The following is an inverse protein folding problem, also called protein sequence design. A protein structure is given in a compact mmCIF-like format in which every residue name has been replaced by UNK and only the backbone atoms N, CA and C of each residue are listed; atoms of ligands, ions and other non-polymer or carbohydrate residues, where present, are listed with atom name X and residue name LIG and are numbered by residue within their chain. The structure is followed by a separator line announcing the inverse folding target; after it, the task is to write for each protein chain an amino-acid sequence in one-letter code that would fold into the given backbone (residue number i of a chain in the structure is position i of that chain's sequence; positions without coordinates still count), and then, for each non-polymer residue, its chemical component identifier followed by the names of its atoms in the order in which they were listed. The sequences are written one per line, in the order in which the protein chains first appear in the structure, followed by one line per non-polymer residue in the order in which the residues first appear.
data_IF_753778543722
#
_entry.id   IF_753778543722
#
_cell.length_a   1.000
_cell.length_b   1.000
_cell.length_c   1.000
_cell.angle_alpha   90.00
_cell.angle_beta   90.00
_cell.angle_gamma   90.00
#
_symmetry.space_group_name_H-M   'P 1'
#
loop_
_entity.id
_entity.type
_entity.pdbx_description
1 polymer ?
#
# COMPACT_ATOMS: atom_id res chain seq x y z
N UNK A 1 24.04 -35.21 -1.09
CA UNK A 1 23.15 -34.85 -1.01
C UNK A 1 21.85 -34.45 -1.55
N UNK A 2 21.16 -35.66 -2.31
CA UNK A 2 20.04 -34.71 -3.27
C UNK A 2 18.82 -34.32 -2.32
N UNK A 3 18.29 -33.36 -2.29
CA UNK A 3 17.45 -33.05 -1.64
C UNK A 3 15.69 -32.92 -2.65
N UNK A 4 15.04 -34.12 -1.96
CA UNK A 4 13.84 -34.75 -2.73
C UNK A 4 12.95 -33.72 -2.53
N UNK A 5 12.41 -33.14 -3.13
CA UNK A 5 11.37 -31.38 -2.94
C UNK A 5 10.43 -32.29 -3.04
N UNK A 6 9.47 -32.75 -2.05
CA UNK A 6 8.13 -32.71 -2.49
C UNK A 6 6.90 -31.83 -2.69
N UNK A 7 6.96 -31.63 -4.19
CA UNK A 7 6.23 -30.40 -4.89
C UNK A 7 4.53 -30.42 -4.36
N UNK A 8 4.36 -31.36 -3.69
CA UNK A 8 2.71 -31.47 -3.05
C UNK A 8 2.82 -30.65 -1.73
N UNK A 9 3.57 -30.82 -0.93
CA UNK A 9 4.27 -30.74 -0.05
C UNK A 9 3.99 -28.89 0.20
N UNK A 10 5.68 -28.64 -0.57
CA UNK A 10 5.55 -27.42 -1.01
C UNK A 10 4.24 -26.23 -1.29
N UNK A 11 3.37 -27.16 -2.11
CA UNK A 11 2.01 -26.30 -2.38
C UNK A 11 1.03 -25.92 -1.36
N UNK A 12 1.28 -27.13 -0.59
CA UNK A 12 0.30 -27.32 0.16
C UNK A 12 0.53 -26.23 1.30
N UNK A 13 2.06 -26.10 1.96
CA UNK A 13 2.58 -25.27 3.09
C UNK A 13 2.17 -23.94 2.20
N UNK A 14 2.51 -23.43 0.85
CA UNK A 14 2.15 -22.46 0.41
C UNK A 14 0.40 -21.59 0.57
N UNK A 15 0.05 -22.54 0.32
CA UNK A 15 -1.47 -22.51 0.29
C UNK A 15 -1.82 -22.15 1.55
N UNK A 16 -1.30 -23.05 2.66
CA UNK A 16 -1.74 -22.78 4.34
C UNK A 16 -1.18 -21.57 4.56
N UNK A 17 -0.21 -20.89 4.38
CA UNK A 17 1.07 -19.49 4.49
C UNK A 17 0.04 -18.44 3.63
N UNK A 18 -0.29 -18.60 2.54
CA UNK A 18 -1.26 -17.47 2.00
C UNK A 18 -2.75 -17.22 2.40
N UNK A 19 -3.71 -18.58 3.00
CA UNK A 19 -4.59 -18.64 3.53
C UNK A 19 -4.80 -17.84 4.83
N UNK A 20 -4.37 -16.72 4.59
CA UNK A 20 -4.11 -15.63 6.25
C UNK A 20 -5.68 -16.03 6.69
N UNK A 21 -5.17 -15.86 8.04
CA UNK A 21 -6.41 -15.76 9.72
C UNK A 21 -7.51 -14.28 9.53
N UNK A 22 -8.55 -14.66 8.86
CA UNK A 22 -9.25 -13.40 9.03
C UNK A 22 -9.27 -12.82 10.49
N UNK A 23 -8.33 -11.91 10.53
CA UNK A 23 -8.67 -11.22 11.34
C UNK A 23 -9.93 -10.46 12.25
N UNK A 24 -10.62 -11.04 11.92
CA UNK A 24 -12.42 -10.85 12.05
C UNK A 24 -12.36 -9.14 11.60
N UNK A 25 -12.06 -8.56 11.02
CA UNK A 25 -12.51 -7.10 10.10
C UNK A 25 -13.04 -7.75 8.95
N UNK A 26 -14.67 -8.46 9.40
CA UNK A 26 -15.57 -8.13 8.31
C UNK A 26 -15.44 -6.08 7.94
N UNK A 27 -15.25 -6.16 6.08
CA UNK A 27 -14.99 -5.12 5.69
C UNK A 27 -16.63 -4.48 5.72
N UNK A 28 -17.07 -3.96 6.90
CA UNK A 28 -18.45 -3.27 6.68
C UNK A 28 -17.90 -2.15 5.30
N UNK A 29 -18.47 -2.34 4.40
CA UNK A 29 -18.94 -2.01 3.54
C UNK A 29 -19.54 -0.65 3.90
N UNK A 30 -18.77 -0.07 4.15
CA UNK A 30 -19.25 1.78 4.46
C UNK A 30 -19.29 2.26 3.11
N UNK A 31 -20.63 2.25 2.76
CA UNK A 31 -21.39 2.54 1.15
C UNK A 31 -20.40 3.83 0.64
N UNK A 32 -19.13 4.08 0.01
CA UNK A 32 -18.88 5.12 -0.58
C UNK A 32 -19.62 4.87 -1.93
N UNK A 33 -20.59 6.07 -1.45
CA UNK A 33 -21.50 6.71 -2.39
C UNK A 33 -20.36 7.31 -3.63
N UNK A 34 -20.13 6.33 -4.83
CA UNK A 34 -19.11 6.45 -5.79
C UNK A 34 -19.89 4.76 -6.35
N UNK A 35 -21.27 4.65 -6.89
CA UNK A 35 -21.21 3.69 -7.77
C UNK A 35 -20.12 2.95 -8.71
N UNK A 36 -18.85 2.54 -8.23
CA UNK A 36 -17.98 1.73 -9.36
C UNK A 36 -17.85 0.09 -8.64
N UNK A 37 -17.99 -1.14 -9.10
CA UNK A 37 -17.50 -2.11 -9.04
C UNK A 37 -16.58 -2.04 -8.42
N UNK A 38 -16.28 -2.60 -7.33
CA UNK A 38 -14.84 -2.75 -6.31
C UNK A 38 -13.88 -3.71 -6.99
N UNK A 39 -14.43 -4.67 -7.88
CA UNK A 39 -13.73 -5.79 -8.37
C UNK A 39 -13.07 -5.24 -9.74
N UNK A 40 -13.78 -3.97 -9.98
CA UNK A 40 -13.16 -3.50 -11.55
C UNK A 40 -11.59 -2.93 -11.12
N UNK A 41 -11.93 -1.73 -9.92
CA UNK A 41 -11.12 -0.73 -9.21
C UNK A 41 -9.13 -1.66 -8.74
N UNK A 42 -9.70 -2.78 -8.55
CA UNK A 42 -8.43 -3.71 -8.23
C UNK A 42 -7.60 -3.85 -9.49
N UNK A 43 -8.25 -4.45 -10.53
CA UNK A 43 -7.84 -5.02 -11.59
C UNK A 43 -7.37 -3.76 -12.69
N UNK A 44 -8.19 -2.58 -12.78
CA UNK A 44 -7.35 -1.60 -13.36
C UNK A 44 -6.13 -0.87 -12.59
N UNK A 45 -5.84 -0.93 -11.52
CA UNK A 45 -4.71 -0.49 -10.81
C UNK A 45 -3.93 -1.21 -10.85
N UNK A 46 -4.10 -2.69 -10.91
CA UNK A 46 -3.16 -3.63 -11.38
C UNK A 46 -2.34 -3.87 -12.39
N UNK A 47 -3.49 -3.26 -13.72
CA UNK A 47 -3.24 -3.18 -15.16
C UNK A 47 -2.35 -2.28 -15.32
N UNK A 48 -2.46 -1.26 -14.75
CA UNK A 48 -1.57 0.16 -14.79
C UNK A 48 -0.27 -0.03 -14.20
N UNK A 49 -0.31 -0.65 -13.25
CA UNK A 49 0.70 -0.91 -12.73
C UNK A 49 1.84 -1.79 -13.58
N UNK A 50 0.95 -3.21 -13.77
CA UNK A 50 2.38 -3.80 -14.76
C UNK A 50 2.44 -2.98 -16.24
N UNK A 51 1.39 -2.36 -16.47
CA UNK A 51 2.23 -1.33 -17.65
C UNK A 51 3.54 -0.66 -17.32
N UNK A 52 3.50 -0.09 -16.32
CA UNK A 52 4.29 0.52 -15.72
C UNK A 52 5.85 -0.10 -15.84
N UNK A 53 5.88 -1.36 -15.52
CA UNK A 53 6.97 -2.25 -15.39
C UNK A 53 7.84 -2.07 -16.71
N UNK A 54 9.18 -1.67 -16.58
CA UNK A 54 9.82 -1.79 -17.76
C UNK A 54 11.38 -2.77 -17.47
N UNK A 55 12.18 -3.53 -18.02
CA UNK A 55 12.97 -4.25 -17.92
C UNK A 55 14.02 -3.59 -18.51
N UNK A 56 15.31 -2.75 -18.39
CA UNK A 56 16.31 -1.73 -19.26
C UNK A 56 18.07 -2.96 -18.54
N UNK A 57 18.78 -3.05 -19.51
CA UNK A 57 20.16 -3.58 -19.04
C UNK A 57 20.12 -4.78 -17.79
N UNK A 58 19.11 -5.56 -18.06
CA UNK A 58 19.11 -6.68 -16.50
C UNK A 58 17.73 -5.71 -14.91
N UNK A 59 17.72 -4.54 -15.12
CA UNK A 59 17.35 -3.72 -14.10
C UNK A 59 15.78 -3.33 -14.58
N UNK A 60 15.01 -4.18 -13.44
CA UNK A 60 13.47 -3.33 -13.54
C UNK A 60 13.20 -1.84 -13.05
N UNK A 61 12.73 -1.11 -14.27
CA UNK A 61 12.07 0.09 -13.58
C UNK A 61 10.76 -0.11 -13.97
N UNK A 62 10.01 0.55 -12.40
CA UNK A 62 8.86 0.58 -12.18
C UNK A 62 8.46 2.31 -12.42
N UNK A 63 7.27 2.37 -12.83
CA UNK A 63 6.76 3.90 -13.07
C UNK A 63 6.22 4.22 -11.72
N UNK A 64 6.41 5.01 -11.04
CA UNK A 64 5.94 5.40 -9.60
C UNK A 64 4.28 5.38 -9.64
N UNK A 65 3.59 5.06 -8.87
CA UNK A 65 2.00 4.57 -8.96
C UNK A 65 0.85 6.06 -8.47
N UNK A 66 1.68 7.81 -8.43
CA UNK A 66 1.26 8.37 -8.46
C UNK A 66 0.39 8.69 -9.43
N UNK A 67 -0.76 9.07 -9.30
CA UNK A 67 -1.87 10.03 -9.84
C UNK A 67 -1.10 10.66 -10.80
N UNK A 68 -2.19 10.58 -12.15
CA UNK A 68 -1.43 11.75 -13.38
C UNK A 68 -1.63 13.08 -12.87
N UNK A 69 -0.68 13.79 -12.90
CA UNK A 69 -0.29 15.22 -12.04
C UNK A 69 0.11 15.41 -11.14
N UNK A 70 0.15 14.47 -9.87
CA UNK A 70 0.77 14.54 -8.80
C UNK A 70 2.32 14.94 -8.57
N UNK A 71 2.87 14.76 -10.04
CA UNK A 71 4.50 15.04 -9.68
C UNK A 71 4.72 16.62 -9.71
N UNK A 72 4.15 17.31 -10.42
CA UNK A 72 4.00 18.90 -10.07
C UNK A 72 3.15 19.40 -8.66
N UNK A 73 2.66 18.53 -7.53
CA UNK A 73 2.18 18.44 -6.83
C UNK A 73 3.27 18.55 -5.87
N UNK A 74 4.15 17.64 -5.85
CA UNK A 74 5.29 16.84 -5.36
C UNK A 74 6.73 17.40 -5.23
N UNK A 75 6.44 18.95 -6.55
CA UNK A 75 7.94 19.32 -6.65
C UNK A 75 8.63 20.03 -5.60
N UNK A 76 7.76 20.23 -4.22
CA UNK A 76 8.76 20.37 -3.16
C UNK A 76 8.26 19.42 -2.32
N UNK A 77 8.11 18.32 -2.19
CA UNK A 77 7.75 17.11 -1.08
C UNK A 77 8.55 17.23 0.77
N UNK A 78 9.37 18.04 0.43
CA UNK A 78 10.55 18.39 2.08
C UNK A 78 10.00 19.31 2.57
N UNK A 79 9.47 20.57 1.58
CA UNK A 79 8.98 22.02 2.64
C UNK A 79 7.72 21.73 2.52
N UNK A 80 6.47 20.70 1.59
CA UNK A 80 5.60 19.86 2.30
C UNK A 80 5.50 19.02 3.49
N UNK A 81 6.69 18.05 3.97
CA UNK A 81 6.29 17.58 4.59
C UNK A 81 6.54 18.00 6.13
N UNK A 82 7.75 19.13 5.66
CA UNK A 82 8.01 19.92 6.63
C UNK A 82 7.02 20.88 7.58
N UNK A 83 6.17 21.05 6.77
CA UNK A 83 4.60 21.97 7.05
C UNK A 83 3.87 21.59 7.55
N UNK A 84 3.49 20.11 7.41
CA UNK A 84 2.77 19.01 8.37
C UNK A 84 3.49 18.50 9.62
N UNK A 85 4.75 18.36 9.58
CA UNK A 85 5.41 18.31 10.82
C UNK A 85 5.16 19.58 11.63
N UNK A 86 5.46 20.46 11.80
CA UNK A 86 5.29 21.50 12.31
C UNK A 86 4.08 22.23 12.79
N UNK A 87 2.78 21.86 12.11
CA UNK A 87 1.63 21.82 12.16
C UNK A 87 1.11 21.01 13.72
N UNK A 88 1.86 19.32 12.94
CA UNK A 88 1.97 18.21 13.78
C UNK A 88 2.30 18.42 15.18
N UNK A 89 3.65 19.34 15.52
CA UNK A 89 4.33 19.69 16.56
C UNK A 89 3.57 20.87 17.32
N UNK A 90 2.64 21.87 16.69
CA UNK A 90 2.24 22.41 17.14
C UNK A 90 0.86 21.97 17.82
N UNK A 91 0.59 21.03 17.70
CA UNK A 91 -1.53 20.25 18.37
C UNK A 91 -0.40 19.41 19.04
N UNK A 92 0.37 18.80 19.15
CA UNK A 92 1.17 18.42 20.19
C UNK A 92 1.55 19.43 21.38
N UNK A 93 1.91 20.67 21.02
CA UNK A 93 2.26 21.18 22.03
C UNK A 93 0.72 22.03 22.85
N UNK A 94 -0.24 22.06 22.28
CA UNK A 94 -1.41 22.89 22.81
C UNK A 94 -2.15 21.77 23.29
N UNK A 95 -2.40 20.55 22.72
CA UNK A 95 -3.05 19.44 23.54
C UNK A 95 -2.30 17.95 23.80
N UNK A 96 -1.30 18.18 24.68
CA UNK A 96 -0.58 16.84 25.45
C UNK A 96 -1.05 15.37 25.36
N UNK A 97 -2.49 15.85 25.64
CA UNK A 97 -3.89 14.33 25.26
C UNK A 97 -3.86 13.58 23.99
N UNK A 98 -3.76 14.61 23.11
CA UNK A 98 -3.18 13.69 21.21
C UNK A 98 -2.31 13.11 21.32
N UNK A 99 -0.77 13.56 21.85
CA UNK A 99 0.35 12.18 21.84
C UNK A 99 0.14 10.73 22.46
N UNK A 100 -0.98 10.73 23.61
CA UNK A 100 -0.99 9.12 24.18
C UNK A 100 -2.20 8.67 22.47
N UNK A 101 -2.64 9.09 21.90
CA UNK A 101 -3.14 8.33 20.53
C UNK A 101 -1.97 7.81 19.91
N UNK A 102 -1.09 8.33 19.74
CA UNK A 102 0.21 7.78 18.73
C UNK A 102 0.94 6.64 19.57
N UNK A 103 0.95 6.63 20.68
CA UNK A 103 1.83 5.21 21.57
C UNK A 103 1.37 4.17 21.15
N UNK A 104 0.10 3.87 20.69
CA UNK A 104 0.46 1.98 20.14
C UNK A 104 0.93 2.19 18.83
#
# INVERSE_FOLDING_TARGET
MSVIVNESNVSKQLSEFWDLEKLGIEAEVSVCVCVCDEENIDNDIMSEFEAGISNQNKLYKVKFPWKPNMKTLLENNEEIARKRFLKLRSRFNNDSSLFEDYKN
#
